data_IF_760375696822
#
_entry.id   IF_760375696822
#
_cell.length_a   1.000
_cell.length_b   1.000
_cell.length_c   1.000
_cell.angle_alpha   90.00
_cell.angle_beta   90.00
_cell.angle_gamma   90.00
#
_symmetry.space_group_name_H-M   'P 1'
#
loop_
_entity.id
_entity.type
_entity.pdbx_description
1 polymer ?
#
# COMPACT_ATOMS: atom_id res chain seq x y z
N UNK A 1 -16.08 -93.46 18.41
CA UNK A 1 -14.90 -92.65 18.52
C UNK A 1 -14.99 -91.45 17.69
N UNK A 2 -15.76 -90.66 17.98
CA UNK A 2 -15.68 -88.96 17.06
C UNK A 2 -14.78 -88.57 17.66
N UNK A 3 -13.43 -87.55 17.01
CA UNK A 3 -13.15 -86.47 17.86
C UNK A 3 -13.63 -85.03 17.24
N UNK A 4 -14.68 -84.51 17.46
CA UNK A 4 -14.65 -83.32 17.27
C UNK A 4 -13.55 -82.08 16.68
N UNK A 5 -13.90 -81.93 15.67
CA UNK A 5 -12.52 -80.22 15.85
C UNK A 5 -13.44 -79.55 15.45
N UNK A 6 -13.06 -78.92 16.79
CA UNK A 6 -14.28 -77.66 17.36
C UNK A 6 -13.09 -76.08 16.36
N UNK A 7 -13.88 -75.88 15.34
CA UNK A 7 -12.32 -74.83 14.44
C UNK A 7 -13.28 -73.02 15.45
N UNK A 8 -12.27 -72.63 16.49
CA UNK A 8 -12.54 -71.58 16.89
C UNK A 8 -12.30 -69.92 15.72
N UNK A 9 -13.33 -69.84 15.24
CA UNK A 9 -12.79 -68.28 14.15
C UNK A 9 -13.10 -66.92 15.30
N UNK A 10 -10.98 -66.79 15.62
CA UNK A 10 -11.40 -65.73 15.76
C UNK A 10 -11.57 -64.46 14.74
N UNK A 11 -13.32 -63.81 14.78
CA UNK A 11 -13.75 -62.83 14.62
C UNK A 11 -12.63 -61.92 15.30
N UNK A 12 -11.65 -61.28 14.88
CA UNK A 12 -10.66 -59.88 15.03
C UNK A 12 -12.00 -58.83 14.55
N UNK A 13 -12.49 -58.07 14.91
CA UNK A 13 -13.11 -56.71 15.00
C UNK A 13 -12.16 -55.69 14.87
N UNK A 14 -11.75 -55.48 13.20
CA UNK A 14 -11.10 -54.65 13.03
C UNK A 14 -12.02 -53.61 12.72
N UNK A 15 -12.17 -52.77 14.15
CA UNK A 15 -12.22 -51.54 14.04
C UNK A 15 -11.84 -50.50 13.19
N UNK A 16 -12.93 -50.62 11.48
CA UNK A 16 -12.13 -49.36 10.58
C UNK A 16 -12.21 -48.16 10.98
N UNK A 17 -10.71 -47.51 11.10
CA UNK A 17 -11.18 -46.26 11.76
C UNK A 17 -11.14 -45.24 10.22
N UNK A 18 -12.35 -44.67 10.36
CA UNK A 18 -12.52 -43.48 9.40
C UNK A 18 -11.67 -42.20 9.77
N UNK A 19 -10.77 -41.58 8.62
CA UNK A 19 -10.22 -40.51 9.20
C UNK A 19 -10.16 -39.57 8.12
N UNK A 20 -10.55 -38.72 8.60
CA UNK A 20 -10.61 -37.39 7.46
C UNK A 20 -9.39 -36.04 7.75
N UNK A 21 -9.18 -34.85 7.06
CA UNK A 21 -7.68 -34.49 7.28
C UNK A 21 -7.85 -32.88 6.31
N UNK A 22 -7.96 -31.75 6.45
CA UNK A 22 -7.46 -30.61 6.12
C UNK A 22 -6.14 -30.14 6.73
N UNK A 23 -5.26 -29.76 5.46
CA UNK A 23 -3.91 -29.60 5.63
C UNK A 23 -3.69 -28.64 4.82
N UNK A 24 -2.89 -27.61 4.83
CA UNK A 24 -2.31 -27.21 3.82
C UNK A 24 -0.59 -27.54 3.69
N UNK A 25 -0.28 -27.14 2.36
CA UNK A 25 0.88 -27.71 2.05
C UNK A 25 2.37 -26.67 2.55
N UNK A 26 1.89 -25.78 2.91
CA UNK A 26 2.66 -24.55 3.90
C UNK A 26 2.34 -23.91 5.33
N UNK A 27 3.10 -24.00 6.12
CA UNK A 27 2.78 -23.14 7.31
C UNK A 27 2.68 -22.07 7.17
N UNK A 28 3.57 -21.76 6.08
CA UNK A 28 3.18 -19.68 5.64
C UNK A 28 3.21 -19.58 4.34
N UNK A 29 2.82 -18.45 3.94
CA UNK A 29 2.63 -17.99 2.43
C UNK A 29 2.63 -16.24 2.63
N UNK A 30 3.91 -16.05 1.91
CA UNK A 30 4.47 -14.28 2.15
C UNK A 30 3.91 -13.99 0.28
N UNK A 31 2.69 -13.34 0.57
CA UNK A 31 2.62 -12.43 -0.85
C UNK A 31 3.43 -11.56 -1.75
N UNK A 32 3.22 -11.35 -2.62
CA UNK A 32 3.66 -9.69 -3.27
C UNK A 32 3.55 -8.91 -2.70
N UNK A 33 4.35 -7.81 -2.18
CA UNK A 33 4.38 -6.72 -1.66
C UNK A 33 2.88 -5.59 -2.78
N UNK A 34 2.25 -5.12 -2.34
CA UNK A 34 0.86 -4.39 -2.65
C UNK A 34 1.56 -2.78 -2.22
N UNK A 35 1.89 -2.31 -2.83
CA UNK A 35 2.07 -0.21 -3.60
C UNK A 35 0.84 0.19 -3.13
N UNK A 36 0.58 0.81 -2.00
CA UNK A 36 -0.51 1.77 -2.15
C UNK A 36 0.00 3.32 -2.39
N UNK A 37 -0.86 3.95 -3.47
CA UNK A 37 -0.44 5.32 -4.09
C UNK A 37 -1.54 5.92 -4.05
N UNK A 38 -1.65 7.52 -3.50
CA UNK A 38 -2.97 7.84 -3.67
C UNK A 38 -3.65 7.67 -4.65
N UNK A 39 -3.66 7.46 -5.29
CA UNK A 39 -4.55 7.13 -6.96
C UNK A 39 -5.03 5.57 -6.94
N UNK A 40 -4.52 5.12 -6.38
CA UNK A 40 -5.29 3.94 -5.17
C UNK A 40 -6.58 3.69 -5.37
N UNK A 41 -7.45 2.99 -6.24
CA UNK A 41 -9.12 2.40 -5.42
C UNK A 41 -9.13 2.66 -3.89
N UNK A 42 -10.15 3.24 -3.23
CA UNK A 42 -11.00 2.48 -2.45
C UNK A 42 -10.94 1.70 -1.73
N UNK A 43 -11.12 0.78 -2.78
CA UNK A 43 -11.12 -1.33 -2.46
C UNK A 43 -9.80 -1.83 -3.49
N UNK A 44 -9.33 -2.82 -2.82
CA UNK A 44 -8.08 -2.75 -4.08
C UNK A 44 -8.30 -4.48 -4.11
N UNK A 45 -8.50 -4.90 -5.19
CA UNK A 45 -8.17 -6.63 -5.59
C UNK A 45 -7.24 -6.81 -5.46
N UNK A 46 -7.17 -7.88 -4.60
CA UNK A 46 -5.66 -8.60 -4.57
C UNK A 46 -5.98 -10.01 -4.60
N UNK A 47 -5.11 -10.63 -5.61
CA UNK A 47 -5.22 -12.33 -5.75
C UNK A 47 -4.01 -13.16 -5.48
N UNK A 48 -4.19 -14.47 -4.92
CA UNK A 48 -2.85 -15.04 -4.67
C UNK A 48 -3.72 -16.98 -4.77
N UNK A 49 -2.73 -17.82 -4.71
CA UNK A 49 -3.06 -19.17 -4.86
C UNK A 49 -2.57 -19.71 -3.20
N UNK A 50 -3.40 -20.77 -2.81
CA UNK A 50 -2.95 -21.32 -1.59
C UNK A 50 -2.67 -23.02 -2.12
N UNK A 51 -2.44 -23.95 -1.90
CA UNK A 51 -2.20 -25.14 -2.08
C UNK A 51 -2.83 -25.79 -0.76
N UNK A 52 -3.45 -26.99 -0.80
CA UNK A 52 -4.29 -27.73 0.38
C UNK A 52 -4.69 -29.02 -0.17
N UNK A 53 -4.80 -29.52 0.87
CA UNK A 53 -5.34 -31.01 0.72
C UNK A 53 -6.85 -31.07 1.32
N UNK A 54 -8.17 -31.89 0.71
CA UNK A 54 -9.18 -32.33 1.97
C UNK A 54 -9.11 -33.37 1.44
N UNK A 55 -9.37 -34.44 2.04
CA UNK A 55 -9.91 -35.63 2.12
C UNK A 55 -10.13 -36.90 2.76
N UNK A 56 -10.99 -37.46 3.18
CA UNK A 56 -11.20 -38.45 3.69
C UNK A 56 -11.15 -39.96 3.48
N UNK A 57 -10.85 -40.85 4.52
CA UNK A 57 -10.67 -42.32 3.84
C UNK A 57 -11.13 -43.24 4.86
N UNK A 58 -11.84 -44.00 4.19
CA UNK A 58 -12.55 -45.03 4.72
C UNK A 58 -11.96 -46.24 4.20
N UNK A 59 -11.11 -46.76 4.93
CA UNK A 59 -9.89 -48.51 5.19
C UNK A 59 -8.66 -47.67 4.12
N UNK A 60 -9.24 -48.03 2.90
CA UNK A 60 -8.27 -47.86 1.65
C UNK A 60 -8.30 -46.86 0.74
N UNK A 61 -9.45 -46.35 0.55
CA UNK A 61 -10.26 -45.86 0.12
C UNK A 61 -10.06 -44.12 0.28
N UNK A 62 -9.44 -43.15 0.15
CA UNK A 62 -9.32 -42.19 0.25
C UNK A 62 -10.62 -41.13 -1.04
N UNK A 63 -11.54 -40.16 -0.69
CA UNK A 63 -11.80 -39.36 -1.54
C UNK A 63 -11.70 -38.20 -0.88
N UNK A 64 -11.61 -37.12 -1.45
CA UNK A 64 -11.71 -36.07 -1.03
C UNK A 64 -12.70 -35.44 -0.56
N UNK A 65 -13.28 -34.31 0.62
CA UNK A 65 -14.14 -34.25 1.10
C UNK A 65 -14.60 -32.87 1.19
N UNK A 66 -16.01 -32.42 1.09
CA UNK A 66 -16.16 -31.00 1.42
C UNK A 66 -15.70 -30.27 1.99
N UNK A 67 -15.31 -28.88 1.88
CA UNK A 67 -14.29 -27.95 2.75
C UNK A 67 -14.77 -26.71 2.84
N UNK A 68 -14.57 -25.93 3.78
CA UNK A 68 -14.62 -24.44 4.32
C UNK A 68 -13.41 -23.98 4.25
N UNK A 69 -13.39 -22.41 4.03
CA UNK A 69 -12.37 -22.16 4.27
C UNK A 69 -12.57 -20.44 5.43
N UNK A 70 -11.73 -19.52 5.69
CA UNK A 70 -12.38 -18.68 6.82
C UNK A 70 -11.08 -18.02 6.30
N UNK A 71 -10.60 -16.74 6.90
CA UNK A 71 -10.06 -15.60 7.77
C UNK A 71 -10.16 -15.20 8.80
N UNK A 72 -9.02 -15.84 9.91
CA UNK A 72 -8.93 -15.52 11.16
C UNK A 72 -7.47 -14.31 11.36
N UNK A 73 -7.69 -13.48 12.72
CA UNK A 73 -6.33 -12.82 12.98
C UNK A 73 -5.23 -13.76 13.71
N UNK A 74 -5.81 -14.56 14.32
CA UNK A 74 -4.55 -15.21 15.23
C UNK A 74 -4.81 -16.87 14.72
N UNK A 75 -3.40 -17.45 14.84
CA UNK A 75 -2.97 -19.06 14.92
C UNK A 75 -4.24 -19.59 15.56
N UNK A 76 -4.72 -20.69 15.17
CA UNK A 76 -5.46 -21.74 15.77
C UNK A 76 -4.88 -22.13 17.11
N UNK A 77 -5.05 -21.65 18.11
CA UNK A 77 -4.59 -23.08 18.88
C UNK A 77 -6.08 -23.05 19.96
N UNK A 78 -7.20 -22.44 19.90
CA UNK A 78 -8.71 -23.26 20.69
C UNK A 78 -9.50 -24.31 19.87
N UNK A 79 -10.04 -25.14 20.59
CA UNK A 79 -10.74 -26.06 19.51
C UNK A 79 -12.34 -25.61 18.87
N UNK A 80 -12.83 -24.08 19.43
CA UNK A 80 -13.76 -23.60 19.15
C UNK A 80 -13.90 -23.08 17.66
N UNK A 81 -14.42 -23.57 16.86
CA UNK A 81 -13.85 -22.99 15.59
C UNK A 81 -15.08 -21.49 15.00
N UNK A 82 -15.62 -21.35 15.68
CA UNK A 82 -16.94 -20.60 15.84
C UNK A 82 -16.60 -19.12 16.32
N UNK A 83 -15.34 -19.08 17.14
CA UNK A 83 -15.39 -17.09 17.14
C UNK A 83 -13.65 -17.42 16.69
N UNK A 84 -13.28 -17.39 15.87
CA UNK A 84 -11.96 -17.16 15.75
C UNK A 84 -12.20 -15.92 14.42
N UNK A 85 -13.42 -15.71 13.99
CA UNK A 85 -13.95 -14.18 12.86
C UNK A 85 -13.25 -13.29 14.03
N UNK A 86 -12.71 -12.54 13.64
CA UNK A 86 -12.00 -11.28 14.35
C UNK A 86 -12.00 -9.85 13.78
N UNK A 87 -11.68 -8.84 14.31
CA UNK A 87 -12.10 -8.02 14.03
C UNK A 87 -11.79 -6.69 13.03
N UNK A 88 -10.00 -7.61 13.24
CA UNK A 88 -9.28 -6.60 12.16
C UNK A 88 -9.27 -6.88 10.52
N UNK A 89 -9.41 -8.38 10.28
CA UNK A 89 -9.71 -9.01 8.87
C UNK A 89 -11.00 -8.53 8.48
N UNK A 90 -12.05 -8.03 9.30
CA UNK A 90 -13.25 -7.55 8.77
C UNK A 90 -13.66 -6.24 8.63
N UNK A 91 -12.54 -5.79 9.50
CA UNK A 91 -11.94 -4.18 9.45
C UNK A 91 -11.12 -3.92 8.05
N UNK A 92 -10.10 -4.87 7.74
CA UNK A 92 -8.73 -4.75 6.14
C UNK A 92 -9.92 -5.46 5.26
N UNK A 93 -10.87 -6.47 5.14
CA UNK A 93 -11.48 -7.12 3.86
C UNK A 93 -12.89 -6.41 3.83
N UNK A 94 -13.16 -6.04 2.46
CA UNK A 94 -14.15 -5.16 2.16
C UNK A 94 -15.03 -6.24 0.59
N UNK A 95 -16.41 -6.08 1.51
CA UNK A 95 -17.40 -7.18 0.43
C UNK A 95 -17.02 -8.29 0.38
N UNK A 96 -17.36 -9.69 -0.74
CA UNK A 96 -17.17 -10.84 -0.90
C UNK A 96 -15.68 -10.81 -1.15
N UNK A 97 -15.12 -12.39 -0.44
CA UNK A 97 -13.91 -12.83 -1.02
C UNK A 97 -14.52 -14.20 -2.09
N UNK A 98 -13.33 -14.13 -3.13
CA UNK A 98 -14.29 -15.18 -4.37
C UNK A 98 -12.90 -16.48 -4.15
N UNK A 99 -13.15 -17.38 -4.20
CA UNK A 99 -12.34 -18.19 -4.07
C UNK A 99 -12.72 -19.65 -5.57
N UNK A 100 -11.71 -20.06 -6.08
CA UNK A 100 -12.28 -21.02 -7.30
C UNK A 100 -10.66 -21.88 -7.08
N UNK A 101 -10.60 -23.70 -7.27
CA UNK A 101 -9.61 -24.38 -7.21
C UNK A 101 -9.66 -24.85 -8.94
N UNK A 102 -8.48 -25.37 -9.21
CA UNK A 102 -8.09 -26.20 -10.47
C UNK A 102 -8.86 -27.20 -11.40
N UNK A 103 -10.03 -27.87 -10.17
CA UNK A 103 -10.96 -28.80 -10.32
C UNK A 103 -12.15 -27.87 -10.33
N UNK A 104 -12.35 -27.18 -10.38
CA UNK A 104 -13.75 -26.40 -10.23
C UNK A 104 -14.40 -26.50 -9.28
N UNK A 105 -13.84 -26.64 -8.31
CA UNK A 105 -14.73 -25.95 -6.84
C UNK A 105 -14.65 -24.55 -6.87
N UNK A 106 -15.61 -23.65 -6.73
CA UNK A 106 -15.87 -22.32 -6.47
C UNK A 106 -16.61 -22.15 -5.63
N UNK A 107 -16.76 -20.95 -4.39
CA UNK A 107 -17.13 -20.60 -3.41
C UNK A 107 -17.01 -18.28 -3.54
N UNK A 108 -17.63 -18.57 -1.98
CA UNK A 108 -17.89 -17.12 -2.44
C UNK A 108 -18.13 -17.01 -0.47
N UNK A 109 -17.32 -16.09 0.12
CA UNK A 109 -17.30 -15.74 1.51
C UNK A 109 -17.62 -14.66 2.21
N UNK A 110 -17.88 -13.98 2.96
CA UNK A 110 -17.72 -12.69 3.11
C UNK A 110 -16.27 -12.65 5.01
N UNK A 111 -15.68 -11.48 4.73
CA UNK A 111 -14.92 -11.41 5.74
C UNK A 111 -15.81 -11.81 7.45
N UNK A 112 -15.27 -12.50 8.25
CA UNK A 112 -15.76 -13.08 9.31
C UNK A 112 -16.39 -14.42 9.06
N UNK A 113 -16.80 -14.58 8.09
CA UNK A 113 -17.45 -16.07 7.94
C UNK A 113 -17.12 -17.01 7.44
N UNK A 114 -17.62 -18.27 7.67
CA UNK A 114 -16.95 -19.62 6.42
C UNK A 114 -17.55 -19.36 5.23
N UNK A 115 -16.43 -19.61 4.54
CA UNK A 115 -17.10 -20.24 3.16
C UNK A 115 -18.59 -21.49 3.33
N UNK A 116 -18.86 -21.53 2.42
CA UNK A 116 -19.72 -22.49 1.82
C UNK A 116 -19.31 -23.54 1.78
N UNK A 117 -19.53 -24.82 1.21
CA UNK A 117 -19.05 -25.96 0.91
C UNK A 117 -18.45 -26.00 -0.47
N UNK A 118 -17.53 -26.07 -0.80
CA UNK A 118 -16.75 -26.30 -1.91
C UNK A 118 -17.14 -27.65 -2.27
N UNK A 119 -17.52 -28.16 -3.68
CA UNK A 119 -17.28 -29.59 -3.99
C UNK A 119 -16.29 -30.44 -4.33
N UNK A 120 -16.12 -31.84 -4.32
CA UNK A 120 -15.45 -33.01 -4.67
C UNK A 120 -15.04 -33.08 -6.14
N UNK A 121 -13.29 -32.35 -5.82
CA UNK A 121 -12.85 -32.76 -7.20
C UNK A 121 -12.35 -34.71 -7.10
N UNK A 122 -12.19 -34.75 -8.30
CA UNK A 122 -11.13 -36.41 -8.10
C UNK A 122 -10.30 -36.99 -7.04
N UNK A 123 -9.75 -37.68 -6.92
CA UNK A 123 -8.96 -38.19 -6.38
C UNK A 123 -7.53 -38.06 -6.14
N UNK A 124 -6.97 -37.65 -5.08
CA UNK A 124 -5.44 -37.89 -4.66
C UNK A 124 -4.37 -37.14 -5.26
N UNK A 125 -4.83 -35.83 -5.81
CA UNK A 125 -3.93 -34.65 -5.64
C UNK A 125 -3.80 -33.39 -4.90
N UNK A 126 -2.89 -32.48 -4.61
CA UNK A 126 -3.05 -31.43 -4.22
C UNK A 126 -4.21 -30.32 -4.65
N UNK A 127 -4.68 -29.53 -4.12
CA UNK A 127 -5.74 -28.55 -4.62
C UNK A 127 -4.79 -27.38 -4.78
N UNK A 128 -5.07 -26.62 -5.95
CA UNK A 128 -4.57 -25.33 -6.30
C UNK A 128 -5.66 -24.17 -6.09
N UNK A 129 -5.92 -23.49 -5.18
CA UNK A 129 -7.08 -22.35 -4.88
C UNK A 129 -6.72 -21.04 -4.98
N UNK A 130 -7.12 -20.39 -6.21
CA UNK A 130 -7.33 -19.16 -6.25
C UNK A 130 -8.04 -18.54 -5.63
N UNK A 131 -7.48 -17.20 -4.77
CA UNK A 131 -8.10 -16.62 -3.76
C UNK A 131 -8.57 -14.84 -4.31
N UNK A 132 -9.35 -14.34 -4.80
CA UNK A 132 -9.56 -13.45 -4.34
C UNK A 132 -9.93 -12.15 -3.33
N UNK A 133 -9.43 -11.56 -3.11
CA UNK A 133 -9.35 -10.41 -1.88
C UNK A 133 -9.86 -9.37 -2.23
N UNK A 134 -10.40 -8.32 -1.38
CA UNK A 134 -10.83 -6.89 -1.95
C UNK A 134 -10.54 -6.34 -0.44
N UNK A 135 -9.16 -5.27 -0.56
CA UNK A 135 -8.61 -4.64 0.72
C UNK A 135 -8.80 -3.22 1.29
N UNK A 136 -9.57 -2.35 2.14
CA UNK A 136 -9.84 -1.05 2.22
C UNK A 136 -8.55 -0.34 2.49
N UNK A 137 -8.70 0.40 0.92
CA UNK A 137 -7.26 1.17 1.08
C UNK A 137 -6.94 2.00 2.65
N UNK A 138 -8.18 2.63 2.95
CA UNK A 138 -8.30 3.40 4.44
C UNK A 138 -7.69 2.81 5.19
N UNK A 139 -7.61 1.34 5.44
CA UNK A 139 -7.19 0.54 6.64
C UNK A 139 -5.88 0.38 6.45
N UNK A 140 -5.37 0.00 5.07
CA UNK A 140 -3.92 -0.50 4.86
C UNK A 140 -3.02 0.80 4.76
N UNK A 141 -3.76 1.91 4.32
CA UNK A 141 -2.71 3.10 5.06
C UNK A 141 -2.73 3.83 6.29
N UNK A 142 -3.62 3.22 7.42
CA UNK A 142 -3.87 3.33 8.82
C UNK A 142 -2.39 2.39 9.10
N UNK A 143 -2.44 1.03 8.99
CA UNK A 143 -1.21 -0.05 9.45
C UNK A 143 0.00 0.31 9.17
N UNK A 144 -0.13 1.53 7.44
CA UNK A 144 1.56 2.14 7.42
C UNK A 144 2.05 2.85 8.32
N UNK A 145 0.65 4.24 8.39
CA UNK A 145 0.89 5.11 9.39
C UNK A 145 1.30 4.83 10.75
N UNK A 146 0.92 3.42 11.30
CA UNK A 146 1.54 3.15 12.39
C UNK A 146 2.53 2.22 12.32
N UNK A 147 3.47 2.25 11.43
CA UNK A 147 4.84 2.02 11.46
C UNK A 147 4.55 0.22 10.60
N UNK A 148 3.78 -0.19 10.58
CA UNK A 148 3.30 -1.62 9.64
C UNK A 148 4.29 -1.68 8.44
N UNK A 149 5.14 -2.67 8.24
CA UNK A 149 5.47 -3.00 6.60
C UNK A 149 5.32 -4.45 5.65
N UNK A 150 3.81 -4.91 6.75
CA UNK A 150 3.12 -6.09 6.13
C UNK A 150 1.91 -5.85 7.17
N UNK A 151 0.57 -7.24 6.21
CA UNK A 151 -0.46 -7.39 7.61
C UNK A 151 -0.12 -8.56 7.21
N UNK A 152 -0.42 -9.12 8.60
CA UNK A 152 -0.15 -11.03 8.46
C UNK A 152 -2.07 -11.03 9.80
N UNK A 153 -2.46 -12.43 8.61
CA UNK A 153 -3.61 -12.77 8.97
C UNK A 153 -3.40 -14.64 8.63
N UNK A 154 -4.22 -15.21 9.00
CA UNK A 154 -4.01 -16.53 8.94
C UNK A 154 -5.79 -16.72 8.08
N UNK A 155 -5.36 -17.83 6.93
CA UNK A 155 -6.29 -18.28 6.03
C UNK A 155 -6.16 -20.23 6.94
N UNK A 156 -7.80 -20.38 6.86
CA UNK A 156 -8.09 -21.56 7.87
C UNK A 156 -8.99 -22.38 6.67
N UNK A 157 -8.54 -23.62 6.72
CA UNK A 157 -9.60 -24.75 6.42
C UNK A 157 -10.07 -25.82 7.49
N UNK A 158 -11.02 -26.48 6.91
CA UNK A 158 -11.40 -27.99 7.24
C UNK A 158 -12.75 -28.50 6.73
N UNK A 159 -12.74 -29.27 7.24
CA UNK A 159 -13.14 -30.33 6.77
C UNK A 159 -14.71 -30.49 7.15
N UNK A 160 -15.44 -30.63 6.71
CA UNK A 160 -17.59 -30.67 6.63
C UNK A 160 -18.33 -31.70 6.71
N UNK A 161 -18.02 -33.00 6.58
CA UNK A 161 -18.46 -34.53 6.04
C UNK A 161 -18.16 -34.93 7.29
N UNK A 162 -16.89 -35.15 8.34
CA UNK A 162 -16.73 -36.03 9.45
C UNK A 162 -16.94 -35.20 10.49
N UNK A 163 -16.67 -36.06 12.12
CA UNK A 163 -17.39 -35.78 13.28
C UNK A 163 -16.01 -35.00 13.94
N UNK A 164 -14.70 -35.57 13.25
CA UNK A 164 -13.77 -35.20 13.83
C UNK A 164 -13.45 -33.72 13.04
N UNK A 165 -13.39 -32.72 13.88
CA UNK A 165 -13.14 -31.11 13.29
C UNK A 165 -11.68 -30.79 12.90
N UNK A 166 -11.19 -31.61 11.96
CA UNK A 166 -9.89 -31.14 11.48
C UNK A 166 -9.97 -30.13 10.68
N UNK A 167 -9.17 -28.84 11.31
CA UNK A 167 -9.07 -28.21 10.34
C UNK A 167 -7.04 -27.75 10.56
N UNK A 168 -7.20 -27.28 9.54
CA UNK A 168 -5.37 -26.09 9.55
C UNK A 168 -5.71 -24.60 9.37
N UNK A 169 -4.35 -24.10 9.83
CA UNK A 169 -4.47 -22.75 9.18
C UNK A 169 -3.11 -22.63 8.64
N UNK A 170 -3.17 -21.63 7.65
CA UNK A 170 -1.36 -20.84 7.10
C UNK A 170 -1.89 -19.32 7.26
N UNK A 171 -0.36 -19.31 7.78
CA UNK A 171 -0.31 -17.38 7.75
C UNK A 171 -0.34 -17.46 6.77
N UNK A 172 -0.66 -15.86 6.05
CA UNK A 172 -1.00 -14.92 4.74
C UNK A 172 -0.03 -13.64 5.67
N UNK A 173 1.08 -13.51 4.97
CA UNK A 173 1.70 -12.17 5.18
C UNK A 173 1.96 -11.46 3.77
N UNK A 174 1.28 -10.34 4.21
CA UNK A 174 1.38 -9.15 2.69
C UNK A 174 2.10 -8.00 2.78
N UNK A 175 3.11 -7.89 2.28
CA UNK A 175 4.19 -6.91 2.36
C UNK A 175 3.52 -5.74 2.14
N UNK A 176 3.25 -4.23 2.63
CA UNK A 176 2.55 -3.47 2.32
C UNK A 176 3.58 -2.22 2.68
N UNK A 177 3.44 -1.39 1.40
CA UNK A 177 4.03 0.03 1.41
C UNK A 177 3.06 0.93 0.48
N UNK A 178 4.02 2.26 1.12
CA UNK A 178 3.08 3.52 0.62
C UNK A 178 4.23 4.36 -0.08
N UNK A 179 4.56 4.42 -1.44
CA UNK A 179 5.82 4.95 -2.29
C UNK A 179 6.06 6.79 -1.57
N UNK A 180 6.66 7.31 -1.05
CA UNK A 180 7.14 8.18 -0.93
C UNK A 180 7.00 9.19 -2.03
N UNK A 181 5.93 10.24 -2.12
CA UNK A 181 5.61 10.60 -3.18
C UNK A 181 5.15 11.87 -3.22
N UNK A 182 6.01 13.25 -3.97
CA UNK A 182 5.70 14.89 -3.41
C UNK A 182 5.56 15.07 -4.97
N UNK A 183 4.55 16.07 -4.94
CA UNK A 183 4.29 17.13 -6.16
C UNK A 183 4.27 18.33 -5.61
N UNK A 184 4.28 19.27 -6.79
CA UNK A 184 3.65 20.90 -7.06
C UNK A 184 3.12 21.47 -7.99
N UNK A 185 1.98 21.92 -7.63
CA UNK A 185 1.71 22.63 -8.74
C UNK A 185 0.96 23.56 -8.51
N UNK A 186 -0.16 24.70 -9.60
CA UNK A 186 -0.18 26.17 -9.32
C UNK A 186 0.96 27.30 -9.65
N UNK A 187 2.10 26.47 -10.03
CA UNK A 187 2.87 27.45 -10.33
C UNK A 187 2.53 28.23 -11.67
N UNK A 188 3.02 29.50 -11.60
CA UNK A 188 2.93 30.71 -13.04
C UNK A 188 3.83 31.54 -12.98
N UNK A 189 4.10 32.23 -13.51
CA UNK A 189 5.15 33.11 -13.99
C UNK A 189 4.78 34.26 -12.99
N UNK A 190 6.43 35.02 -12.13
CA UNK A 190 5.91 35.96 -11.26
C UNK A 190 6.43 37.10 -12.12
N UNK A 191 5.97 38.75 -12.39
CA UNK A 191 6.61 39.54 -13.04
C UNK A 191 6.86 41.04 -12.06
N UNK A 192 8.01 41.22 -12.32
CA UNK A 192 8.43 42.28 -11.43
C UNK A 192 8.59 43.72 -12.32
N UNK A 193 8.67 44.51 -11.38
CA UNK A 193 8.72 45.85 -11.89
C UNK A 193 9.44 47.01 -10.88
N UNK A 194 9.90 47.91 -11.30
CA UNK A 194 10.50 48.98 -10.25
C UNK A 194 9.55 49.60 -9.20
N UNK A 195 8.19 49.29 -9.76
CA UNK A 195 7.15 49.71 -9.09
C UNK A 195 6.37 49.13 -8.11
N UNK A 196 6.35 47.46 -8.67
CA UNK A 196 6.31 46.27 -7.63
C UNK A 196 7.45 45.44 -7.86
N UNK A 197 8.18 45.84 -6.78
CA UNK A 197 9.21 44.78 -6.86
C UNK A 197 9.04 43.55 -6.26
N UNK A 198 8.02 43.29 -5.96
CA UNK A 198 7.46 41.74 -5.31
C UNK A 198 6.51 41.42 -5.98
N UNK A 199 5.93 40.07 -6.68
CA UNK A 199 5.09 39.62 -6.69
C UNK A 199 5.32 38.08 -6.52
N UNK A 200 4.12 37.46 -6.28
CA UNK A 200 3.58 36.11 -5.66
C UNK A 200 2.68 35.00 -6.19
N UNK A 201 2.80 33.65 -5.62
CA UNK A 201 1.71 33.22 -6.31
C UNK A 201 1.21 31.79 -5.33
N UNK A 202 0.06 31.28 -5.17
CA UNK A 202 0.24 30.41 -4.35
C UNK A 202 -0.04 29.52 -5.11
N UNK A 203 0.80 28.50 -4.40
CA UNK A 203 1.39 26.79 -4.77
C UNK A 203 0.70 26.00 -4.22
N UNK A 204 0.52 24.88 -4.57
CA UNK A 204 0.41 23.37 -3.86
C UNK A 204 1.23 22.21 -3.77
N UNK A 205 1.29 22.11 -2.79
CA UNK A 205 2.56 20.86 -2.55
C UNK A 205 1.52 20.15 -1.60
N UNK A 206 1.99 18.68 -2.25
CA UNK A 206 1.26 17.34 -2.60
C UNK A 206 2.55 16.46 -1.58
N UNK A 207 1.83 15.74 -0.59
CA UNK A 207 2.60 14.28 -0.24
C UNK A 207 1.98 13.00 -0.23
N UNK A 208 2.18 11.78 -0.65
CA UNK A 208 1.21 10.64 -0.48
C UNK A 208 0.98 10.19 1.11
N UNK A 209 1.62 10.91 1.58
CA UNK A 209 1.75 10.67 2.98
C UNK A 209 0.61 11.49 4.12
N UNK A 210 -0.32 10.85 4.71
CA UNK A 210 -1.28 11.96 5.43
C UNK A 210 -0.04 13.13 6.37
N UNK A 211 -0.32 14.51 6.06
CA UNK A 211 0.71 15.44 7.05
C UNK A 211 2.15 15.06 6.88
N UNK A 212 2.06 14.65 5.69
CA UNK A 212 3.92 14.45 4.81
C UNK A 212 4.73 15.24 4.60
N UNK A 213 5.74 15.61 5.31
CA UNK A 213 6.81 16.70 5.26
C UNK A 213 7.67 16.56 3.88
N UNK A 214 7.57 17.22 3.64
CA UNK A 214 8.71 17.48 1.87
C UNK A 214 9.70 19.13 1.92
N UNK A 215 10.75 18.94 1.37
CA UNK A 215 11.52 19.94 1.15
C UNK A 215 11.74 20.60 -0.08
N UNK A 216 11.58 21.98 -0.34
CA UNK A 216 11.79 22.29 -1.58
C UNK A 216 13.32 23.04 -1.44
N UNK A 217 13.89 22.39 -3.15
CA UNK A 217 15.50 23.10 -3.97
C UNK A 217 14.75 24.09 -4.42
N UNK A 218 15.64 25.31 -4.58
CA UNK A 218 15.37 26.12 -5.89
C UNK A 218 16.33 26.06 -7.04
N UNK A 219 16.68 26.22 -8.38
CA UNK A 219 17.93 26.07 -8.82
C UNK A 219 17.59 27.23 -10.26
N UNK A 220 18.51 28.07 -10.53
CA UNK A 220 18.00 29.40 -11.18
C UNK A 220 18.91 28.75 -12.69
N UNK A 221 17.97 29.08 -14.10
CA UNK A 221 18.49 28.70 -14.82
C UNK A 221 19.38 29.70 -15.61
N UNK A 222 19.44 30.97 -15.03
CA UNK A 222 20.03 32.22 -15.67
C UNK A 222 21.83 31.78 -14.49
N UNK A 223 21.50 31.16 -13.53
CA UNK A 223 23.01 30.65 -12.34
C UNK A 223 22.88 29.66 -12.08
N UNK A 224 23.06 28.48 -12.54
CA UNK A 224 22.60 27.64 -11.54
C UNK A 224 23.63 27.50 -10.51
N UNK A 225 23.41 26.73 -9.40
CA UNK A 225 24.10 26.39 -8.40
C UNK A 225 24.59 27.57 -7.53
N UNK A 226 24.18 28.83 -8.27
CA UNK A 226 24.49 30.09 -7.28
C UNK A 226 23.34 30.75 -7.22
N UNK A 227 23.63 32.35 -6.46
CA UNK A 227 23.02 32.94 -6.09
C UNK A 227 21.73 33.09 -7.22
N UNK A 228 20.61 33.77 -7.01
CA UNK A 228 19.62 33.66 -8.17
C UNK A 228 19.63 35.16 -8.77
N UNK A 229 19.66 34.89 -9.70
CA UNK A 229 19.90 36.37 -11.08
C UNK A 229 18.96 36.40 -12.19
N UNK A 230 18.51 37.41 -12.66
CA UNK A 230 17.41 37.67 -13.66
C UNK A 230 18.22 37.89 -14.72
N UNK A 231 18.70 37.95 -16.32
CA UNK A 231 19.45 37.67 -17.09
C UNK A 231 18.74 38.84 -18.00
N UNK A 232 19.73 40.00 -18.47
CA UNK A 232 18.71 40.65 -19.36
C UNK A 232 18.57 40.32 -20.48
N UNK A 233 17.44 40.05 -21.57
CA UNK A 233 17.66 39.23 -22.71
C UNK A 233 18.17 39.56 -23.70
N UNK A 234 18.63 38.62 -24.54
CA UNK A 234 19.92 38.67 -25.07
C UNK A 234 21.74 38.92 -24.82
N UNK A 235 20.85 39.19 -23.67
CA UNK A 235 22.97 39.25 -23.20
C UNK A 235 23.21 38.18 -22.11
N UNK A 236 24.73 37.75 -21.99
CA UNK A 236 24.32 36.90 -20.64
C UNK A 236 24.67 37.58 -19.45
N UNK A 237 24.11 36.88 -18.38
CA UNK A 237 24.50 37.44 -17.11
C UNK A 237 25.89 36.96 -16.56
N UNK A 238 26.77 37.35 -17.56
CA UNK A 238 27.93 36.69 -16.43
C UNK A 238 28.56 38.15 -16.43
N UNK A 239 27.68 39.47 -16.89
CA UNK A 239 28.42 41.03 -16.33
C UNK A 239 27.52 41.52 -15.33
N UNK A 240 27.92 41.99 -14.49
CA UNK A 240 26.74 42.02 -13.25
C UNK A 240 26.04 43.14 -13.71
N UNK A 241 26.76 44.31 -14.93
CA UNK A 241 25.32 45.34 -15.91
C UNK A 241 23.97 44.24 -15.71
N UNK A 242 24.14 43.23 -16.46
CA UNK A 242 23.09 42.54 -17.39
C UNK A 242 22.52 41.85 -16.45
N UNK A 243 22.80 41.52 -15.14
CA UNK A 243 21.83 40.87 -14.01
C UNK A 243 21.07 41.38 -13.19
N UNK A 244 20.34 41.01 -12.55
CA UNK A 244 19.58 41.80 -11.29
C UNK A 244 19.27 40.31 -10.17
N UNK A 245 19.75 40.34 -8.88
CA UNK A 245 19.60 39.42 -7.72
C UNK A 245 18.17 39.46 -7.30
N UNK A 246 17.43 38.73 -7.44
CA UNK A 246 16.77 37.81 -6.65
C UNK A 246 16.43 37.12 -5.08
N UNK A 247 15.64 37.42 -4.60
CA UNK A 247 15.05 36.49 -3.71
C UNK A 247 13.91 35.63 -3.62
N UNK A 248 14.16 34.60 -3.64
CA UNK A 248 12.68 33.78 -3.68
C UNK A 248 11.79 33.75 -2.20
N UNK A 249 10.85 34.00 -1.81
CA UNK A 249 10.20 33.57 -0.24
C UNK A 249 9.31 32.93 -0.31
N UNK A 250 9.42 31.38 0.51
CA UNK A 250 8.60 30.70 0.42
C UNK A 250 7.78 31.14 2.12
N UNK A 251 6.18 30.57 2.21
CA UNK A 251 5.43 30.76 3.35
C UNK A 251 4.39 29.94 3.39
N UNK A 252 4.18 29.43 4.47
CA UNK A 252 3.05 28.33 5.14
C UNK A 252 2.65 28.49 6.25
N UNK A 253 1.51 28.54 6.64
CA UNK A 253 0.71 28.67 7.93
C UNK A 253 1.66 30.10 8.91
N UNK A 254 2.02 30.77 8.95
CA UNK A 254 3.24 31.29 9.12
C UNK A 254 4.47 31.12 9.91
N UNK A 255 4.99 30.49 8.85
CA UNK A 255 6.40 30.29 8.73
C UNK A 255 6.72 30.46 7.54
N UNK A 256 8.18 31.19 7.72
CA UNK A 256 8.63 31.66 6.16
C UNK A 256 10.19 31.19 6.16
N UNK A 257 10.82 31.36 4.67
CA UNK A 257 12.03 30.84 4.50
C UNK A 257 12.60 31.48 3.56
N UNK A 258 13.49 32.69 3.27
CA UNK A 258 13.97 33.16 2.28
C UNK A 258 15.01 32.30 1.73
N UNK A 259 15.31 32.51 0.19
CA UNK A 259 16.16 31.97 -0.54
C UNK A 259 16.72 32.75 -1.76
N UNK A 260 17.88 32.94 -1.33
CA UNK A 260 18.66 34.10 -2.34
C UNK A 260 19.59 32.87 -3.17
N UNK A 261 20.26 31.65 -3.27
CA UNK A 261 21.25 31.33 -4.02
C UNK A 261 20.70 29.71 -3.88
N UNK A 262 21.30 28.42 -4.79
CA UNK A 262 21.04 27.43 -4.61
C UNK A 262 21.49 26.83 -3.33
N UNK A 263 20.69 25.89 -2.92
CA UNK A 263 21.37 24.98 -1.78
C UNK A 263 21.70 26.48 -0.44
N UNK A 264 20.80 27.44 -0.11
CA UNK A 264 21.12 27.86 0.72
C UNK A 264 21.25 26.89 2.13
N UNK A 265 22.56 26.79 2.46
CA UNK A 265 23.05 25.40 3.61
C UNK A 265 22.53 25.13 4.71
N UNK A 266 21.80 25.54 4.94
CA UNK A 266 20.84 25.58 6.38
C UNK A 266 19.59 24.79 6.15
N UNK A 267 19.12 23.93 4.80
CA UNK A 267 18.03 23.27 4.76
C UNK A 267 17.13 22.52 5.23
N UNK A 268 16.64 23.25 6.57
CA UNK A 268 15.89 23.08 7.74
C UNK A 268 14.34 23.05 7.36
N UNK A 269 14.23 23.80 6.43
CA UNK A 269 12.63 24.41 5.86
C UNK A 269 12.12 23.41 5.28
N UNK A 270 10.87 22.71 6.35
CA UNK A 270 10.36 21.17 5.80
C UNK A 270 9.20 22.11 6.22
N UNK A 271 7.88 21.77 4.85
CA UNK A 271 7.19 22.11 4.41
C UNK A 271 5.57 20.93 4.64
N UNK A 272 4.75 21.33 5.21
CA UNK A 272 3.36 20.34 5.28
C UNK A 272 3.17 20.26 3.65
N UNK A 273 3.27 19.04 3.10
CA UNK A 273 2.00 18.66 2.04
C UNK A 273 0.77 17.81 2.40
N UNK A 274 -0.07 18.50 1.40
CA UNK A 274 -1.79 17.87 1.76
C UNK A 274 -1.39 16.79 1.16
N UNK A 275 -2.69 15.52 1.20
CA UNK A 275 -2.52 13.72 0.72
C UNK A 275 -3.99 14.06 -0.65
N UNK A 276 -4.61 15.30 -0.61
CA UNK A 276 -5.47 15.34 -1.76
C UNK A 276 -4.99 16.06 -2.86
N UNK A 277 -4.55 14.64 -3.76
CA UNK A 277 -3.89 14.70 -5.01
C UNK A 277 -5.05 15.74 -6.12
N UNK A 278 -5.85 15.90 -6.00
CA UNK A 278 -6.77 16.07 -7.03
C UNK A 278 -7.40 17.66 -6.48
N UNK A 279 -7.24 18.33 -5.57
CA UNK A 279 -7.40 20.03 -5.14
C UNK A 279 -5.92 21.15 -5.76
N UNK A 280 -6.39 21.24 -6.79
CA UNK A 280 -5.46 22.21 -7.68
C UNK A 280 -5.91 23.61 -6.50
N UNK A 281 -6.93 24.05 -5.97
CA UNK A 281 -6.93 25.15 -5.32
C UNK A 281 -6.52 24.79 -4.07
N UNK A 282 -5.47 23.95 -3.43
CA UNK A 282 -5.31 23.93 -2.10
C UNK A 282 -4.66 25.38 -1.32
N UNK A 283 -3.98 26.20 -2.74
CA UNK A 283 -2.85 27.30 -1.80
C UNK A 283 -1.85 27.33 -0.82
N UNK A 284 -2.06 26.07 -0.20
CA UNK A 284 -0.91 26.01 1.05
C UNK A 284 0.34 26.40 1.31
N UNK A 285 0.61 26.87 0.08
CA UNK A 285 2.20 27.36 -0.17
C UNK A 285 2.16 28.25 -0.85
N UNK A 286 2.60 29.99 -0.54
CA UNK A 286 2.87 31.07 -0.74
C UNK A 286 4.36 31.02 -0.83
N UNK A 287 4.61 31.45 -2.84
CA UNK A 287 5.65 31.28 -3.44
C UNK A 287 5.82 33.02 -3.46
N UNK A 288 7.05 33.93 -3.07
CA UNK A 288 7.09 35.25 -3.98
C UNK A 288 8.43 35.28 -4.18
N UNK A 289 8.91 35.87 -5.26
CA UNK A 289 9.90 36.63 -5.94
C UNK A 289 10.23 38.33 -5.24
N UNK A 290 11.30 38.53 -4.94
CA UNK A 290 11.33 39.74 -4.53
C UNK A 290 13.28 40.41 -5.26
N UNK A 291 13.27 41.33 -5.86
CA UNK A 291 14.30 42.59 -6.51
C UNK A 291 14.93 42.07 -4.95
N UNK A 292 16.23 42.39 -4.78
CA UNK A 292 17.10 42.43 -3.80
C UNK A 292 17.78 43.77 -3.79
N UNK A 293 17.74 44.84 -4.98
CA UNK A 293 18.56 45.61 -5.30
C UNK A 293 17.47 46.74 -5.69
N UNK A 294 17.52 48.78 -5.66
CA UNK A 294 17.00 49.43 -6.37
C UNK A 294 17.52 48.68 -7.82
N UNK A 295 16.50 48.67 -8.72
CA UNK A 295 17.00 48.67 -10.16
C UNK A 295 17.67 50.09 -10.73
N UNK A 296 18.03 51.08 -9.64
CA UNK A 296 18.62 52.55 -10.71
C UNK A 296 19.98 52.23 -11.00
N UNK A 297 20.82 50.89 -11.03
CA UNK A 297 22.23 50.76 -12.44
C UNK A 297 21.48 49.92 -13.13
N UNK A 298 20.17 49.43 -13.32
CA UNK A 298 19.97 48.35 -14.09
C UNK A 298 19.64 48.63 -15.52
N UNK A 299 20.25 48.39 -16.48
CA UNK A 299 20.29 48.80 -18.51
C UNK A 299 18.55 48.67 -18.18
N UNK A 300 18.12 49.52 -19.28
CA UNK A 300 16.74 49.84 -19.43
C UNK A 300 16.33 48.41 -20.61
N UNK A 301 15.12 47.37 -19.54
CA UNK A 301 14.80 46.13 -20.52
C UNK A 301 14.03 45.23 -19.74
N UNK A 302 14.16 44.04 -20.45
CA UNK A 302 13.50 42.53 -19.90
C UNK A 302 14.39 41.87 -19.67
N UNK A 303 14.01 41.85 -18.09
CA UNK A 303 14.89 41.05 -17.02
C UNK A 303 14.20 39.41 -17.53
N UNK A 304 14.66 38.02 -17.48
CA UNK A 304 14.13 36.85 -17.23
C UNK A 304 15.13 35.97 -16.54
N UNK A 305 14.33 34.81 -16.19
CA UNK A 305 15.51 33.35 -15.39
C UNK A 305 14.01 32.15 -15.29
N UNK A 306 14.25 31.45 -15.49
CA UNK A 306 13.59 30.08 -15.35
C UNK A 306 14.26 29.56 -14.13
N UNK A 307 13.19 29.48 -12.61
CA UNK A 307 13.43 28.66 -11.49
C UNK A 307 13.05 27.20 -11.54
N UNK A 308 13.68 26.10 -11.25
CA UNK A 308 13.10 24.97 -11.49
C UNK A 308 13.13 24.55 -9.74
N UNK A 309 11.90 24.24 -9.46
CA UNK A 309 11.39 23.85 -8.43
C UNK A 309 11.35 22.14 -8.25
N UNK A 310 12.00 21.69 -7.29
CA UNK A 310 12.30 20.55 -6.85
C UNK A 310 11.62 19.84 -5.33
N UNK A 311 11.23 18.95 -5.45
CA UNK A 311 10.38 18.85 -4.35
C UNK A 311 10.74 17.44 -3.91
N UNK A 312 10.78 17.87 -2.35
CA UNK A 312 11.68 15.89 -1.97
C UNK A 312 10.81 15.66 -0.89
N UNK A 313 9.97 14.68 -1.05
CA UNK A 313 9.06 14.12 -0.10
C UNK A 313 10.27 13.12 1.37
N UNK A 314 10.28 14.11 2.43
CA UNK A 314 10.83 13.22 4.19
C UNK A 314 10.13 12.45 4.69
#
# INVERSE_FOLDING_TARGET
MLRGLTLFLLMSAFSSSAWSLFNFDQSSIRLDELEITATSPDVINYQFSVKYESFGCIWIFCARQSYSLGFADNSITDPNIESWFADFTTALMSGAINFSDDQGGQGRFFPGAWSGKATQGSDGENLTGSITMRLRKSELINQIENGATSVSFYLVGREIENTTRDADAVQITLPISMPLQARISGLKDLTLSDTAPVDQMNACIYNSRPNGQVRLEFDSASNPGQEFRLGLSGKNCSDSENCLNYTVDVSQGGRSKTYSEYQDKDTDAIWQGTDDIDNRDCGNLTIAARLNSATSTALPGVYSDTMTVTVIPE
#
